data_IF_134966988248
#
_entry.id   IF_134966988248
#
_cell.length_a   1.000
_cell.length_b   1.000
_cell.length_c   1.000
_cell.angle_alpha   90.00
_cell.angle_beta   90.00
_cell.angle_gamma   90.00
#
_symmetry.space_group_name_H-M   'P 1'
#
loop_
_entity.id
_entity.type
_entity.pdbx_description
1 polymer ?
#
# COMPACT_ATOMS: atom_id res chain seq x y z
N UNK A 1 16.47 16.38 -17.64
CA UNK A 1 16.65 15.15 -16.85
C UNK A 1 17.20 14.48 -15.53
N UNK A 2 17.03 15.04 -14.53
CA UNK A 2 17.73 14.47 -13.45
C UNK A 2 17.67 12.83 -13.64
N UNK A 3 18.90 12.40 -13.15
CA UNK A 3 19.48 11.09 -13.47
C UNK A 3 18.72 10.52 -11.92
N UNK A 4 17.84 9.90 -11.94
CA UNK A 4 17.21 9.18 -10.94
C UNK A 4 18.21 8.31 -10.39
N UNK A 5 18.17 8.51 -8.78
CA UNK A 5 18.98 8.46 -7.61
C UNK A 5 18.06 7.25 -6.41
N UNK A 6 18.10 5.88 -6.70
CA UNK A 6 17.54 5.06 -5.79
C UNK A 6 17.84 5.55 -4.25
N UNK A 7 17.06 5.50 -3.13
CA UNK A 7 17.51 5.57 -1.87
C UNK A 7 18.30 4.73 -1.62
N UNK A 8 18.94 4.75 -0.49
CA UNK A 8 19.75 3.86 0.27
C UNK A 8 18.51 2.88 0.77
N UNK A 9 19.15 1.36 0.67
CA UNK A 9 18.60 0.22 1.24
C UNK A 9 17.71 -0.24 2.70
N UNK A 10 16.98 -0.18 2.75
CA UNK A 10 15.28 0.02 4.07
C UNK A 10 15.67 -1.34 5.18
N UNK A 11 16.08 -1.78 5.80
CA UNK A 11 15.93 -2.93 6.70
C UNK A 11 14.64 -2.92 7.87
N UNK A 12 14.07 -3.53 7.52
CA UNK A 12 12.81 -3.62 8.54
C UNK A 12 12.90 -4.48 10.13
N UNK A 13 12.99 -4.79 10.94
CA UNK A 13 13.00 -5.55 11.56
C UNK A 13 11.93 -5.86 13.13
N UNK A 14 11.49 -6.50 13.23
CA UNK A 14 9.75 -6.67 14.28
C UNK A 14 10.30 -8.29 14.40
N UNK A 15 9.91 -8.43 16.26
CA UNK A 15 9.95 -9.94 16.15
C UNK A 15 11.04 -10.61 16.16
N UNK A 16 12.40 -10.29 15.83
CA UNK A 16 13.26 -11.26 15.68
C UNK A 16 13.26 -11.63 13.99
N UNK A 17 12.57 -11.04 13.28
CA UNK A 17 12.22 -11.32 11.70
C UNK A 17 12.97 -9.83 10.82
N UNK A 18 13.31 -10.46 9.92
CA UNK A 18 14.24 -9.25 9.35
C UNK A 18 13.83 -9.03 7.75
N UNK A 19 13.29 -8.10 6.93
CA UNK A 19 13.29 -7.73 5.57
C UNK A 19 13.58 -6.36 4.91
N UNK A 20 14.52 -6.75 3.58
CA UNK A 20 14.81 -5.44 3.35
C UNK A 20 14.35 -4.99 2.23
N UNK A 21 14.11 -3.73 1.79
CA UNK A 21 14.24 -2.96 0.90
C UNK A 21 15.29 -2.71 0.39
N UNK A 22 15.42 -2.75 -1.14
CA UNK A 22 16.74 -2.78 -1.66
C UNK A 22 16.47 -2.71 -3.88
N UNK A 23 15.94 -1.02 -4.18
CA UNK A 23 15.58 -0.55 -5.44
C UNK A 23 16.18 -1.67 -6.44
N UNK A 24 17.51 -1.96 -6.00
CA UNK A 24 18.48 -2.41 -7.12
C UNK A 24 18.78 -4.12 -7.76
N UNK A 25 17.91 -4.43 -6.60
CA UNK A 25 18.05 -5.75 -7.14
C UNK A 25 16.32 -6.50 -6.70
N UNK A 26 15.60 -5.33 -7.07
CA UNK A 26 13.83 -5.78 -7.36
C UNK A 26 13.77 -6.73 -8.77
N UNK A 27 12.85 -7.97 -8.30
CA UNK A 27 13.27 -8.51 -9.23
C UNK A 27 11.86 -7.72 -10.56
N UNK A 28 11.77 -7.75 -11.89
CA UNK A 28 10.39 -8.00 -12.46
C UNK A 28 9.05 -8.18 -11.86
N UNK A 29 9.29 -9.69 -11.74
CA UNK A 29 7.74 -10.15 -10.78
C UNK A 29 7.45 -9.12 -9.25
N UNK A 30 8.22 -8.71 -8.66
CA UNK A 30 8.24 -7.85 -7.81
C UNK A 30 7.84 -6.27 -8.07
N UNK A 31 8.28 -5.96 -9.16
CA UNK A 31 7.85 -4.40 -9.64
C UNK A 31 6.37 -4.68 -10.22
N UNK A 32 6.39 -5.83 -10.97
CA UNK A 32 4.59 -5.80 -11.82
C UNK A 32 3.69 -5.89 -10.55
N UNK A 33 3.91 -6.98 -9.42
CA UNK A 33 3.09 -6.63 -8.58
C UNK A 33 2.64 -5.71 -7.35
N UNK A 34 3.54 -4.91 -7.13
CA UNK A 34 3.94 -4.02 -6.63
C UNK A 34 3.03 -2.44 -7.21
N UNK A 35 3.18 -2.81 -8.12
CA UNK A 35 2.29 -1.84 -9.48
C UNK A 35 0.91 -1.75 -9.22
N UNK A 36 0.98 -2.51 -9.98
CA UNK A 36 -0.84 -3.94 -9.76
C UNK A 36 -1.30 -3.06 -8.98
N UNK A 37 -1.07 -3.47 -7.48
CA UNK A 37 -1.60 -3.47 -6.31
C UNK A 37 -1.81 -1.61 -6.39
N UNK A 38 -1.22 -0.82 -6.71
CA UNK A 38 -0.69 1.06 -6.43
C UNK A 38 -1.64 1.04 -7.54
N UNK A 39 -2.40 0.61 -8.85
CA UNK A 39 -3.40 0.91 -9.98
C UNK A 39 -4.65 0.61 -9.88
N UNK A 40 -4.33 -0.87 -9.00
CA UNK A 40 -5.74 -1.18 -8.44
C UNK A 40 -6.08 0.08 -7.66
N UNK A 41 -5.69 0.54 -6.71
CA UNK A 41 -5.88 1.39 -5.72
C UNK A 41 -6.05 3.04 -6.20
N UNK A 42 -5.07 3.31 -7.14
CA UNK A 42 -5.53 4.38 -8.13
C UNK A 42 -6.73 4.68 -9.09
N UNK A 43 -7.17 3.21 -9.57
CA UNK A 43 -8.62 3.30 -9.83
C UNK A 43 -9.88 3.31 -9.41
N UNK A 44 -9.58 2.72 -7.74
CA UNK A 44 -10.49 3.08 -6.76
C UNK A 44 -10.64 3.98 -6.44
N UNK A 45 -9.64 5.10 -6.54
CA UNK A 45 -9.60 6.68 -6.42
C UNK A 45 -10.23 7.17 -7.13
N UNK A 46 -10.45 6.75 -8.28
CA UNK A 46 -11.41 7.42 -9.23
C UNK A 46 -12.83 7.09 -9.39
N UNK A 47 -12.98 5.74 -8.77
CA UNK A 47 -14.65 5.27 -8.94
C UNK A 47 -14.58 4.41 -7.40
N UNK A 48 -15.13 5.95 -6.91
CA UNK A 48 -15.80 5.91 -5.31
C UNK A 48 -16.18 4.49 -4.87
N UNK A 49 -16.20 3.71 -3.85
CA UNK A 49 -16.39 2.79 -3.66
C UNK A 49 -18.07 2.82 -3.08
N UNK A 50 -19.11 2.30 -3.55
CA UNK A 50 -20.46 2.97 -3.28
C UNK A 50 -20.72 2.48 -1.61
N UNK A 51 -20.47 1.80 -1.32
CA UNK A 51 -20.85 1.21 0.32
C UNK A 51 -19.44 0.69 1.06
N UNK A 52 -19.16 0.78 2.67
CA UNK A 52 -18.23 0.84 3.42
C UNK A 52 -18.24 -1.56 3.07
N UNK A 53 -18.76 -1.99 2.85
CA UNK A 53 -18.28 -3.78 2.19
C UNK A 53 -17.55 -4.01 1.24
N UNK A 54 -17.60 -2.49 0.35
CA UNK A 54 -16.78 -2.72 -0.77
C UNK A 54 -15.03 -2.11 -0.26
N UNK A 55 -15.03 -1.63 0.22
CA UNK A 55 -14.02 -0.83 0.70
C UNK A 55 -13.29 -1.95 1.65
N UNK A 56 -13.83 -2.48 2.58
CA UNK A 56 -13.48 -3.89 3.08
C UNK A 56 -13.06 -4.42 2.51
N UNK A 57 -13.87 -5.59 1.13
CA UNK A 57 -13.79 -6.61 0.56
C UNK A 57 -12.57 -6.06 -0.57
N UNK A 58 -12.14 -4.87 -0.96
CA UNK A 58 -11.48 -4.67 -2.14
C UNK A 58 -10.07 -4.95 -1.44
N UNK A 59 -9.23 -4.97 -0.14
CA UNK A 59 -8.52 -4.16 1.13
C UNK A 59 -7.82 -3.23 0.29
N UNK A 60 -8.69 -2.10 -0.43
CA UNK A 60 -7.98 -1.00 -1.07
C UNK A 60 -7.57 -0.03 0.08
N UNK A 61 -7.64 -0.18 1.29
CA UNK A 61 -7.13 0.53 2.43
C UNK A 61 -5.92 0.18 3.32
N UNK A 62 -5.56 -1.30 2.52
CA UNK A 62 -4.23 -2.11 3.02
C UNK A 62 -3.50 -2.07 1.98
N UNK A 63 -3.60 -1.32 0.90
CA UNK A 63 -3.15 -0.97 -0.18
C UNK A 63 -1.42 -0.82 -0.02
N UNK A 64 -1.20 0.18 0.69
CA UNK A 64 0.36 0.20 1.37
C UNK A 64 0.99 -1.44 1.75
N UNK A 65 0.22 -1.83 2.51
CA UNK A 65 1.14 -2.97 3.54
C UNK A 65 1.25 -3.99 2.17
N UNK A 66 0.14 -3.91 1.51
CA UNK A 66 0.45 -5.05 0.06
C UNK A 66 1.25 -4.77 -0.65
N UNK A 67 1.05 -3.58 -1.00
CA UNK A 67 2.46 -3.05 -2.46
C UNK A 67 4.01 -3.36 -1.49
N UNK A 68 4.00 -3.08 -0.09
CA UNK A 68 5.33 -3.15 0.56
C UNK A 68 5.60 -4.86 0.61
N UNK A 69 4.44 -5.25 0.71
CA UNK A 69 5.13 -6.95 1.19
C UNK A 69 5.76 -7.56 -0.12
N UNK A 70 5.21 -6.77 -0.97
CA UNK A 70 5.98 -7.48 -2.34
C UNK A 70 7.22 -6.82 -3.18
N UNK A 71 7.80 -5.68 -2.22
CA UNK A 71 9.03 -4.98 -2.40
C UNK A 71 9.81 -5.05 -0.82
N UNK A 72 9.20 -5.86 -0.47
CA UNK A 72 10.28 -6.69 0.51
C UNK A 72 10.88 -7.86 -0.03
N UNK A 73 11.94 -8.10 0.67
CA UNK A 73 12.64 -9.35 0.76
C UNK A 73 13.24 -10.39 1.98
N UNK A 74 13.12 -11.22 2.43
CA UNK A 74 13.51 -11.85 3.65
C UNK A 74 15.09 -11.67 3.78
N UNK A 75 15.73 -11.84 4.85
CA UNK A 75 17.15 -11.57 5.35
C UNK A 75 17.51 -12.57 6.27
N UNK A 76 17.96 -13.71 6.12
CA UNK A 76 18.12 -14.73 6.99
C UNK A 76 19.79 -15.20 6.90
N UNK A 77 20.45 -15.19 8.29
CA UNK A 77 21.79 -15.55 8.29
C UNK A 77 22.71 -14.24 7.78
N UNK A 78 22.22 -12.68 7.35
CA UNK A 78 23.01 -11.83 6.67
C UNK A 78 22.94 -11.88 5.29
N UNK A 79 22.13 -12.38 4.57
CA UNK A 79 21.58 -13.26 3.53
C UNK A 79 20.04 -12.84 2.71
N UNK A 80 20.19 -12.06 2.00
CA UNK A 80 19.14 -11.72 1.25
C UNK A 80 18.12 -12.91 0.48
N UNK A 81 17.21 -13.70 0.81
CA UNK A 81 16.56 -14.37 0.08
C UNK A 81 16.38 -14.37 -1.20
N UNK A 82 15.95 -15.28 -2.17
CA UNK A 82 15.24 -15.05 -3.01
C UNK A 82 13.42 -14.53 -3.11
N UNK A 83 13.02 -13.93 -4.05
CA UNK A 83 11.55 -13.15 -4.27
C UNK A 83 10.55 -14.75 -3.84
N UNK A 84 9.98 -14.51 -2.86
CA UNK A 84 9.03 -15.39 -3.17
C UNK A 84 7.27 -15.35 -2.75
N UNK A 85 6.62 -15.53 -4.01
CA UNK A 85 5.17 -14.62 -4.11
C UNK A 85 4.46 -15.33 -2.69
N UNK A 86 4.01 -16.13 -2.90
CA UNK A 86 3.31 -16.97 -1.22
C UNK A 86 3.68 -16.20 -0.23
N UNK A 87 4.96 -16.33 0.02
CA UNK A 87 5.25 -15.88 1.14
C UNK A 87 5.00 -14.22 1.09
N UNK A 88 5.20 -13.39 -0.19
CA UNK A 88 4.80 -12.20 -0.16
C UNK A 88 3.55 -11.88 0.29
N UNK A 89 2.68 -12.63 -0.32
CA UNK A 89 1.04 -12.55 0.15
C UNK A 89 0.49 -12.77 1.73
N UNK A 90 1.62 -13.88 2.05
CA UNK A 90 1.36 -14.28 3.53
C UNK A 90 2.19 -13.59 4.50
N UNK A 91 3.09 -14.14 4.69
CA UNK A 91 4.22 -13.91 5.66
C UNK A 91 4.58 -12.62 5.81
N UNK A 92 5.20 -12.21 4.95
CA UNK A 92 5.64 -10.96 4.65
C UNK A 92 4.74 -9.66 4.80
N UNK A 93 3.16 -10.14 4.01
CA UNK A 93 2.01 -8.94 4.77
C UNK A 93 1.78 -9.44 5.99
N UNK A 94 1.65 -9.91 6.63
CA UNK A 94 1.39 -10.26 7.91
C UNK A 94 2.49 -9.37 9.06
N UNK A 95 4.07 -9.18 8.04
CA UNK A 95 4.97 -8.97 9.04
C UNK A 95 4.69 -7.22 8.80
N UNK A 96 4.11 -6.37 7.61
CA UNK A 96 3.91 -5.66 7.66
C UNK A 96 3.40 -4.66 8.39
N UNK A 97 2.08 -5.59 8.22
CA UNK A 97 0.69 -5.35 9.26
C UNK A 97 1.34 -4.82 10.73
N UNK A 98 2.21 -5.98 11.34
CA UNK A 98 2.87 -6.00 12.63
C UNK A 98 3.65 -5.06 12.86
N UNK A 99 4.05 -4.10 11.90
CA UNK A 99 5.48 -2.37 12.11
C UNK A 99 4.78 -1.92 12.94
N UNK A 100 5.35 -1.27 13.85
CA UNK A 100 5.09 -0.07 14.56
C UNK A 100 4.70 1.31 13.45
N UNK A 101 3.73 2.00 14.05
CA UNK A 101 3.56 2.98 13.28
C UNK A 101 4.38 4.29 12.94
N UNK A 102 5.72 4.37 13.51
CA UNK A 102 6.87 4.91 13.43
C UNK A 102 7.53 4.39 12.27
N UNK A 103 6.91 2.78 11.51
CA UNK A 103 8.11 2.71 10.43
C UNK A 103 7.14 3.04 8.94
N UNK A 104 5.89 3.85 8.98
CA UNK A 104 4.91 4.21 8.15
C UNK A 104 5.88 5.58 6.98
N UNK A 105 6.05 5.95 7.76
CA UNK A 105 7.26 7.33 6.84
C UNK A 105 8.28 6.41 5.55
N UNK A 106 9.14 5.50 6.29
CA UNK A 106 10.05 4.37 5.56
C UNK A 106 9.22 4.01 4.62
N UNK A 107 7.85 3.31 4.81
CA UNK A 107 7.23 2.56 4.07
C UNK A 107 6.64 3.35 2.95
N UNK A 108 6.16 4.74 2.99
CA UNK A 108 6.17 5.66 2.35
C UNK A 108 7.05 5.81 1.55
N UNK A 109 8.42 6.02 1.96
CA UNK A 109 9.66 6.30 1.15
C UNK A 109 9.78 5.26 0.30
N UNK A 110 10.41 3.77 1.04
CA UNK A 110 9.86 3.02 -0.48
C UNK A 110 9.51 2.92 -1.52
N UNK A 111 8.23 3.16 -1.43
CA UNK A 111 7.03 3.35 -2.25
C UNK A 111 7.42 4.15 -3.17
N UNK A 112 7.76 5.22 -2.45
CA UNK A 112 7.49 6.71 -3.36
C UNK A 112 9.25 6.15 -4.40
N UNK A 113 10.28 5.50 -3.89
CA UNK A 113 10.98 5.39 -4.48
C UNK A 113 11.26 4.14 -5.67
N UNK A 114 10.49 3.15 -5.42
CA UNK A 114 9.99 2.58 -5.92
C UNK A 114 9.28 3.17 -7.49
N UNK A 115 8.01 3.76 -7.17
CA UNK A 115 7.62 4.55 -8.22
C UNK A 115 8.21 5.81 -8.73
N UNK A 116 9.41 6.52 -8.57
CA UNK A 116 10.17 7.08 -9.06
C UNK A 116 11.02 6.61 -10.02
N UNK A 117 11.75 5.55 -9.48
CA UNK A 117 12.11 4.60 -10.23
C UNK A 117 12.03 3.73 -11.75
N UNK A 118 10.87 3.43 -11.27
CA UNK A 118 10.10 3.27 -12.89
C UNK A 118 9.36 4.48 -13.82
N UNK A 119 9.63 5.28 -13.30
CA UNK A 119 9.03 6.53 -13.87
C UNK A 119 7.57 6.96 -13.99
N UNK A 120 6.70 6.22 -13.30
CA UNK A 120 5.78 6.25 -12.50
C UNK A 120 5.38 7.26 -11.41
N UNK A 121 6.08 8.34 -11.27
CA UNK A 121 5.61 9.40 -9.59
C UNK A 121 4.65 9.97 -9.93
N UNK A 122 3.71 10.24 -10.91
CA UNK A 122 2.22 10.82 -10.70
C UNK A 122 1.58 9.79 -9.61
N UNK A 123 2.29 8.59 -10.10
CA UNK A 123 0.64 7.49 -9.16
C UNK A 123 1.34 7.74 -8.07
N UNK A 124 2.79 7.55 -7.41
CA UNK A 124 3.03 7.57 -6.17
C UNK A 124 2.44 9.21 -5.46
N UNK A 125 2.35 10.08 -6.04
CA UNK A 125 1.82 11.78 -5.27
C UNK A 125 0.53 11.76 -5.80
N UNK A 126 -0.14 10.90 -6.40
CA UNK A 126 -1.46 11.14 -6.32
C UNK A 126 -2.08 9.77 -5.51
N UNK A 127 -1.45 8.76 -5.21
CA UNK A 127 -2.19 7.68 -4.06
C UNK A 127 -1.93 8.73 -2.56
N UNK A 128 -0.41 9.41 -2.52
CA UNK A 128 -0.07 9.96 -1.27
C UNK A 128 -0.94 11.51 -0.78
N UNK A 129 -1.38 12.35 -2.51
CA UNK A 129 -1.97 13.11 -1.66
C UNK A 129 -3.40 12.95 -1.30
N UNK A 130 -4.02 11.61 -1.93
CA UNK A 130 -5.66 11.76 -1.88
C UNK A 130 -6.06 10.60 -0.33
N UNK A 131 -4.31 10.23 -0.11
CA UNK A 131 -4.96 9.67 1.29
C UNK A 131 -4.68 11.15 2.67
N UNK A 132 -4.03 12.12 2.34
CA UNK A 132 -4.21 13.41 3.12
C UNK A 132 -5.57 13.85 2.88
N UNK A 133 -6.03 13.73 2.26
CA UNK A 133 -7.57 14.66 1.84
C UNK A 133 -8.61 13.54 2.26
N UNK A 134 -8.63 12.58 2.54
CA UNK A 134 -9.36 11.87 3.11
C UNK A 134 -8.99 11.20 4.38
N UNK A 135 -9.35 12.01 5.52
CA UNK A 135 -9.72 11.68 6.95
C UNK A 135 -10.60 10.16 6.86
N UNK A 136 -10.64 9.18 7.73
CA UNK A 136 -11.80 8.03 8.10
C UNK A 136 -12.92 8.41 7.77
N UNK A 137 -12.78 9.90 8.85
CA UNK A 137 -14.12 10.28 9.09
C UNK A 137 -14.62 11.02 7.80
N UNK A 138 -13.71 11.43 6.92
CA UNK A 138 -14.59 12.37 5.99
C UNK A 138 -15.03 11.43 5.14
N UNK A 139 -14.43 10.10 4.67
CA UNK A 139 -15.13 9.22 4.12
C UNK A 139 -16.20 8.04 4.62
N UNK A 140 -16.15 8.53 5.68
CA UNK A 140 -17.59 7.52 6.63
C UNK A 140 -18.92 8.55 6.61
N UNK A 141 -18.62 9.84 6.47
CA UNK A 141 -19.74 11.46 6.72
C UNK A 141 -20.66 11.23 5.34
N UNK A 142 -20.20 10.90 4.34
CA UNK A 142 -20.68 10.85 3.31
C UNK A 142 -21.72 9.51 3.48
N UNK A 143 -21.13 8.20 3.50
CA UNK A 143 -22.10 6.67 3.86
C UNK A 143 -22.78 6.84 4.99
N UNK A 144 -22.67 8.02 6.10
CA UNK A 144 -23.62 7.62 7.07
C UNK A 144 -24.64 8.79 6.63
N UNK A 145 -24.25 9.59 6.19
CA UNK A 145 -25.63 10.55 5.67
C UNK A 145 -26.38 9.77 5.04
N UNK A 146 -25.94 8.76 3.50
CA UNK A 146 -27.09 8.20 2.81
C UNK A 146 -27.51 7.15 3.68
N UNK A 147 -26.82 6.46 4.42
CA UNK A 147 -27.82 5.63 5.10
C UNK A 147 -29.29 6.53 6.54
N UNK A 148 -28.77 7.19 6.66
CA UNK A 148 -29.44 8.05 7.34
C UNK A 148 -30.63 8.19 6.24
N UNK A 149 -30.36 9.32 5.38
CA UNK A 149 -31.44 9.17 4.08
C UNK A 149 -32.07 7.63 4.08
N UNK A 150 -31.74 6.89 3.63
CA UNK A 150 -31.99 5.91 3.22
C UNK A 150 -33.25 5.26 4.17
N UNK A 151 -33.25 5.13 5.54
CA UNK A 151 -33.73 5.34 6.76
C UNK A 151 -35.22 6.16 6.38
N UNK A 152 -35.08 7.28 6.39
CA UNK A 152 -35.98 8.14 6.68
C UNK A 152 -36.97 7.70 5.38
N UNK A 153 -36.72 7.32 4.58
CA UNK A 153 -37.28 7.04 3.29
C UNK A 153 -38.38 5.94 3.30
N UNK A 154 -37.96 4.81 4.43
CA UNK A 154 -38.67 3.84 4.91
C UNK A 154 -39.67 4.16 5.91
N UNK A 155 -39.39 4.76 6.71
CA UNK A 155 -40.20 5.60 7.87
C UNK A 155 -41.60 6.21 7.21
N UNK A 156 -41.41 6.79 6.04
CA UNK A 156 -42.25 7.33 5.15
C UNK A 156 -43.55 6.77 4.18
N UNK A 157 -43.60 5.17 4.28
CA UNK A 157 -44.14 4.49 3.32
C UNK A 157 -45.22 3.62 4.45
#
# INVERSE_FOLDING_TARGET
MEEYVPIAPQTFENNGITYKYDFNILTIEQAELAREVCEFKFNQLQSAPDNFKQVIKSRGAEWLQIAMSYLLRSVKNNKIEPFNKDKAESDTEKFVRTLPVSFMPAIKECINDFFTGIGKTSLSLTLFQNEKKKSGIQTLLPILANLMQTNLKQDAL
#
